data_IF_435737472106
#
_entry.id   IF_435737472106
#
_cell.length_a   1.000
_cell.length_b   1.000
_cell.length_c   1.000
_cell.angle_alpha   90.00
_cell.angle_beta   90.00
_cell.angle_gamma   90.00
#
_symmetry.space_group_name_H-M   'P 1'
#
loop_
_entity.id
_entity.type
_entity.pdbx_description
1 polymer ?
#
# COMPACT_ATOMS: atom_id res chain seq x y z
N UNK A 1 -15.69 -2.97 -22.82
CA UNK A 1 -16.48 -4.47 -23.05
C UNK A 1 -16.32 -5.62 -22.47
N UNK A 2 -16.88 -6.12 -21.96
CA UNK A 2 -15.77 -7.92 -21.21
C UNK A 2 -17.13 -8.79 -22.40
N UNK A 3 -16.14 -9.56 -22.18
CA UNK A 3 -16.83 -10.93 -23.60
C UNK A 3 -17.65 -11.29 -22.68
N UNK A 4 -18.71 -12.01 -22.91
CA UNK A 4 -19.43 -12.67 -22.21
C UNK A 4 -18.98 -14.16 -22.90
N UNK A 5 -18.62 -14.87 -22.74
CA UNK A 5 -18.17 -16.22 -23.26
C UNK A 5 -19.08 -17.24 -22.38
N UNK A 6 -20.28 -17.50 -23.08
CA UNK A 6 -20.99 -18.75 -22.67
C UNK A 6 -20.36 -20.09 -23.73
N UNK A 7 -19.93 -20.79 -22.96
CA UNK A 7 -19.48 -22.57 -23.68
C UNK A 7 -20.57 -22.87 -24.15
N UNK A 8 -21.20 -22.60 -25.22
CA UNK A 8 -22.20 -23.30 -25.97
C UNK A 8 -23.29 -23.50 -25.31
N UNK A 9 -23.94 -22.77 -24.24
CA UNK A 9 -25.11 -23.35 -23.33
C UNK A 9 -26.42 -23.08 -23.31
N UNK A 10 -26.21 -21.61 -24.21
CA UNK A 10 -27.77 -20.69 -24.36
C UNK A 10 -28.08 -20.57 -25.70
N UNK A 11 -29.25 -21.03 -26.26
CA UNK A 11 -29.86 -20.96 -27.34
C UNK A 11 -31.14 -20.28 -27.44
N UNK A 12 -30.99 -18.69 -27.32
CA UNK A 12 -32.22 -17.87 -27.48
C UNK A 12 -32.53 -17.38 -28.79
N UNK A 13 -34.07 -18.23 -28.86
CA UNK A 13 -34.87 -17.73 -30.21
C UNK A 13 -35.43 -16.58 -30.20
N UNK A 14 -34.71 -15.55 -29.74
CA UNK A 14 -35.38 -13.93 -29.35
C UNK A 14 -34.54 -13.05 -28.73
N UNK A 15 -34.72 -12.15 -28.68
CA UNK A 15 -34.46 -11.07 -27.88
C UNK A 15 -33.87 -11.18 -26.33
N UNK A 16 -32.53 -11.68 -26.21
CA UNK A 16 -31.87 -11.89 -24.69
C UNK A 16 -31.30 -10.65 -24.56
N UNK A 17 -32.56 -10.22 -23.45
CA UNK A 17 -32.06 -9.21 -22.29
C UNK A 17 -31.49 -9.46 -21.02
N UNK A 18 -30.12 -9.28 -20.89
CA UNK A 18 -29.51 -9.63 -19.35
C UNK A 18 -29.60 -8.62 -19.07
N UNK A 19 -30.40 -8.11 -18.12
CA UNK A 19 -30.45 -6.53 -17.10
C UNK A 19 -29.64 -7.20 -16.38
N UNK A 20 -28.24 -6.88 -16.15
CA UNK A 20 -26.98 -6.94 -15.18
C UNK A 20 -27.59 -5.79 -13.65
N UNK A 21 -28.31 -6.70 -12.85
CA UNK A 21 -28.86 -6.14 -11.56
C UNK A 21 -27.54 -5.61 -10.48
N UNK A 22 -26.11 -6.12 -11.37
CA UNK A 22 -25.16 -5.76 -10.22
C UNK A 22 -25.06 -3.87 -10.23
N UNK A 23 -25.61 -3.61 -8.87
CA UNK A 23 -25.30 -2.19 -8.78
C UNK A 23 -24.27 -1.63 -8.77
N UNK A 24 -23.86 -1.24 -9.99
CA UNK A 24 -22.26 -1.30 -10.18
C UNK A 24 -22.16 0.47 -9.10
N UNK A 25 -23.21 0.93 -7.86
CA UNK A 25 -22.76 1.94 -6.90
C UNK A 25 -22.40 1.40 -5.62
N UNK A 26 -20.99 1.73 -5.85
CA UNK A 26 -20.38 1.28 -4.08
C UNK A 26 -21.29 1.82 -3.43
N UNK A 27 -21.74 0.90 -2.35
CA UNK A 27 -22.71 0.84 -1.29
C UNK A 27 -21.71 1.93 -0.56
N UNK A 28 -22.13 3.21 -0.08
CA UNK A 28 -21.75 4.01 1.31
C UNK A 28 -21.27 2.77 2.36
N UNK A 29 -20.21 2.71 3.40
CA UNK A 29 -19.97 1.96 4.14
C UNK A 29 -21.41 1.91 5.34
N UNK A 30 -22.07 3.08 5.57
CA UNK A 30 -22.92 3.27 6.18
C UNK A 30 -24.08 2.48 6.26
N UNK A 31 -24.32 1.84 4.90
CA UNK A 31 -25.85 0.96 4.01
C UNK A 31 -25.38 0.05 4.47
N UNK A 32 -23.71 -0.49 4.92
CA UNK A 32 -23.77 -1.77 4.57
C UNK A 32 -24.33 -2.85 5.39
N UNK A 33 -24.03 -3.91 5.68
CA UNK A 33 -24.60 -5.03 6.89
C UNK A 33 -23.42 -5.09 7.69
N UNK A 34 -23.61 -5.60 8.89
CA UNK A 34 -22.88 -5.71 10.13
C UNK A 34 -21.90 -7.06 9.54
N UNK A 35 -22.15 -8.09 8.80
CA UNK A 35 -21.04 -8.84 8.32
C UNK A 35 -20.16 -7.89 7.30
N UNK A 36 -21.18 -7.64 6.46
CA UNK A 36 -20.09 -7.21 5.67
C UNK A 36 -18.87 -6.47 5.90
N UNK A 37 -19.13 -5.18 6.87
CA UNK A 37 -18.45 -4.69 7.64
C UNK A 37 -17.02 -5.08 8.35
N UNK A 38 -17.78 -6.27 9.35
CA UNK A 38 -16.91 -7.11 9.47
C UNK A 38 -15.59 -8.25 8.52
N UNK A 39 -16.34 -7.98 7.31
CA UNK A 39 -15.43 -8.62 6.27
C UNK A 39 -14.60 -7.99 5.71
N UNK A 40 -15.14 -6.78 5.29
CA UNK A 40 -14.49 -5.41 4.82
C UNK A 40 -13.05 -4.87 5.36
N UNK A 41 -13.36 -4.97 6.77
CA UNK A 41 -12.30 -4.55 7.93
C UNK A 41 -10.70 -5.07 7.42
N UNK A 42 -10.74 -6.13 7.48
CA UNK A 42 -9.60 -6.82 7.08
C UNK A 42 -8.98 -7.00 5.75
N UNK A 43 -10.00 -7.27 5.12
CA UNK A 43 -9.46 -6.58 3.63
C UNK A 43 -9.14 -5.00 3.75
N UNK A 44 -9.55 -4.23 4.01
CA UNK A 44 -8.44 -2.99 3.81
C UNK A 44 -7.45 -2.68 4.72
N UNK A 45 -7.59 -3.38 6.07
CA UNK A 45 -6.39 -3.61 6.38
C UNK A 45 -4.91 -4.58 5.56
N UNK A 46 -5.32 -5.03 4.58
CA UNK A 46 -4.54 -6.22 4.09
C UNK A 46 -4.06 -5.31 2.65
N UNK A 47 -5.05 -4.35 2.29
CA UNK A 47 -4.72 -3.59 1.49
C UNK A 47 -3.49 -2.49 1.81
N UNK A 48 -3.94 -1.67 2.87
CA UNK A 48 -2.80 -0.90 3.55
C UNK A 48 -0.98 -1.95 3.35
N UNK A 49 -1.69 -3.03 3.90
CA UNK A 49 -0.02 -3.97 3.99
C UNK A 49 0.34 -3.77 3.07
N UNK A 50 -0.49 -4.45 1.76
CA UNK A 50 0.02 -4.73 0.44
C UNK A 50 0.79 -3.34 0.07
N UNK A 51 0.07 -2.25 0.41
CA UNK A 51 0.36 -1.09 -0.42
C UNK A 51 1.80 -0.66 0.26
N UNK A 52 2.13 -1.36 1.54
CA UNK A 52 3.26 -0.59 2.64
C UNK A 52 4.42 -1.18 1.96
N UNK A 53 4.54 -3.22 1.52
CA UNK A 53 5.53 -3.56 1.08
C UNK A 53 5.24 -3.35 -0.25
N UNK A 54 4.83 -2.52 -1.54
CA UNK A 54 4.90 -2.23 -2.54
C UNK A 54 5.97 -0.81 -2.60
N UNK A 55 5.42 -0.03 -1.01
CA UNK A 55 6.40 1.39 -1.04
C UNK A 55 7.94 0.85 -0.61
N UNK A 56 8.03 -0.15 0.50
CA UNK A 56 8.96 -0.38 0.60
C UNK A 56 9.97 -1.05 -0.60
N UNK A 57 9.44 -1.90 -1.17
CA UNK A 57 9.90 -2.81 -2.54
C UNK A 57 10.23 -1.60 -3.31
N UNK A 58 9.89 -0.24 -4.10
CA UNK A 58 10.27 0.57 -4.54
C UNK A 58 11.67 1.67 -3.78
N UNK A 59 11.23 1.84 -2.69
CA UNK A 59 12.45 2.72 -2.21
C UNK A 59 14.04 1.54 -1.97
N UNK A 60 13.73 0.50 -1.87
CA UNK A 60 14.69 -0.38 -1.83
C UNK A 60 15.98 -0.36 -2.53
N UNK A 61 15.88 -0.07 -3.87
CA UNK A 61 16.93 -0.26 -5.02
C UNK A 61 18.01 1.52 -4.54
N UNK A 62 17.04 2.03 -4.32
CA UNK A 62 17.71 3.84 -4.04
C UNK A 62 18.23 3.75 -2.73
N UNK A 63 18.13 2.77 -1.54
CA UNK A 63 18.82 2.85 -0.79
C UNK A 63 20.15 2.20 -0.87
N UNK A 64 20.15 0.94 -1.87
CA UNK A 64 20.89 0.02 -1.63
C UNK A 64 22.27 0.78 -2.67
N UNK A 65 21.82 1.59 -3.84
CA UNK A 65 22.39 2.63 -4.34
C UNK A 65 23.42 3.39 -3.49
N UNK A 66 22.12 3.94 -2.86
CA UNK A 66 22.72 5.21 -1.61
C UNK A 66 24.15 4.30 -0.67
N UNK A 67 24.02 3.15 -0.20
CA UNK A 67 25.25 2.44 0.62
C UNK A 67 25.89 2.77 -0.22
N UNK A 68 25.93 1.90 -1.67
CA UNK A 68 27.25 1.34 -2.64
C UNK A 68 27.84 2.85 -2.70
N UNK A 69 27.38 3.59 -3.13
CA UNK A 69 27.76 4.87 -3.62
C UNK A 69 29.12 5.75 -2.13
N UNK A 70 28.21 5.59 -0.82
CA UNK A 70 28.55 5.82 0.72
C UNK A 70 29.82 5.21 0.94
N UNK A 71 30.06 3.85 1.00
CA UNK A 71 30.91 2.68 0.60
C UNK A 71 31.97 2.90 0.04
N UNK A 72 31.81 3.12 -1.41
CA UNK A 72 32.66 3.74 -3.00
C UNK A 72 33.35 4.85 -2.20
N UNK A 73 33.16 5.80 -1.91
CA UNK A 73 33.36 7.15 -1.56
C UNK A 73 34.56 6.73 -0.45
N UNK A 74 33.88 6.56 0.68
CA UNK A 74 34.77 6.15 1.72
C UNK A 74 35.84 4.81 1.81
N UNK A 75 35.92 4.00 0.39
CA UNK A 75 36.80 3.53 0.39
C UNK A 75 38.14 3.93 -0.67
N UNK A 76 37.40 5.24 -1.42
CA UNK A 76 38.44 6.32 -1.76
C UNK A 76 38.74 7.31 -1.31
N UNK A 77 38.24 7.68 -0.35
CA UNK A 77 39.05 8.45 1.07
C UNK A 77 39.57 7.83 1.73
N UNK A 78 40.05 6.55 2.06
CA UNK A 78 40.95 5.82 2.97
C UNK A 78 42.25 5.51 1.99
N UNK A 79 41.70 5.09 0.50
CA UNK A 79 43.24 5.19 0.03
C UNK A 79 44.00 6.62 -0.26
N UNK A 80 43.67 7.59 -0.42
CA UNK A 80 43.78 8.91 -0.31
C UNK A 80 44.73 9.59 1.61
N UNK A 81 43.96 8.64 2.33
CA UNK A 81 44.72 8.77 3.77
C UNK A 81 43.85 9.52 4.60
N UNK A 82 42.54 10.09 4.16
CA UNK A 82 41.61 10.83 4.89
C UNK A 82 40.51 10.21 5.61
N UNK A 83 41.60 9.79 7.23
CA UNK A 83 40.28 9.04 7.85
C UNK A 83 39.31 9.58 8.18
N UNK A 84 40.03 11.24 8.75
CA UNK A 84 38.84 11.77 9.29
C UNK A 84 37.28 12.06 8.40
N UNK A 85 37.82 12.30 7.07
CA UNK A 85 36.69 12.67 6.20
C UNK A 85 35.86 11.53 5.86
N UNK A 86 36.44 10.19 6.26
CA UNK A 86 35.83 9.08 5.80
C UNK A 86 35.10 8.82 7.35
N UNK A 87 35.44 8.85 8.26
CA UNK A 87 34.51 8.85 9.92
C UNK A 87 33.34 9.80 9.87
N UNK A 88 33.49 10.57 9.36
CA UNK A 88 32.44 12.02 9.07
C UNK A 88 31.23 11.44 7.70
N UNK A 89 31.74 10.94 6.68
CA UNK A 89 30.86 10.24 5.53
C UNK A 89 30.28 9.57 5.99
N UNK A 90 30.70 8.45 6.95
CA UNK A 90 30.22 6.99 7.56
C UNK A 90 29.39 7.20 8.54
N UNK A 91 29.71 8.08 9.55
CA UNK A 91 29.08 8.39 10.78
C UNK A 91 27.66 9.55 9.83
N UNK A 92 28.04 10.71 9.36
CA UNK A 92 26.78 11.13 9.23
C UNK A 92 25.72 10.55 8.07
N UNK A 93 26.50 10.13 6.83
CA UNK A 93 25.74 9.71 5.67
C UNK A 93 25.19 8.26 6.27
N UNK A 94 25.43 7.12 7.24
CA UNK A 94 24.41 6.48 7.76
C UNK A 94 23.38 6.85 8.62
N UNK A 95 23.48 8.31 9.20
CA UNK A 95 22.51 8.64 9.85
C UNK A 95 21.59 9.37 9.27
N UNK A 96 22.12 9.84 8.17
CA UNK A 96 21.03 10.69 7.30
C UNK A 96 19.90 9.47 6.63
N UNK A 97 20.46 8.61 5.74
CA UNK A 97 20.20 7.55 5.43
C UNK A 97 19.47 6.59 5.76
N UNK A 98 18.95 6.34 7.40
CA UNK A 98 18.43 5.68 8.74
C UNK A 98 17.70 6.97 9.04
N UNK A 99 17.78 7.76 8.87
CA UNK A 99 16.63 9.05 9.09
C UNK A 99 16.20 9.40 8.21
N UNK A 100 16.11 9.10 7.23
CA UNK A 100 15.29 9.37 5.57
C UNK A 100 14.69 7.79 5.24
N UNK A 101 15.00 6.90 5.59
CA UNK A 101 14.52 5.40 5.54
C UNK A 101 13.58 5.11 6.61
N UNK A 102 13.59 5.96 7.76
CA UNK A 102 12.41 5.15 8.85
C UNK A 102 11.40 6.26 8.08
N UNK A 103 11.91 7.97 7.88
CA UNK A 103 10.62 8.84 7.50
C UNK A 103 9.81 8.05 6.54
N UNK A 104 10.42 7.43 5.32
CA UNK A 104 10.21 7.54 4.53
C UNK A 104 8.75 6.14 4.41
N UNK A 105 9.16 5.36 5.71
CA UNK A 105 8.61 4.19 6.13
C UNK A 105 7.57 4.33 6.73
N UNK A 106 7.10 5.38 7.71
CA UNK A 106 6.51 5.56 8.64
C UNK A 106 5.49 6.84 7.94
N UNK A 107 5.74 7.33 7.17
CA UNK A 107 4.57 8.46 6.00
C UNK A 107 3.61 8.01 5.83
N UNK A 108 2.65 7.50 5.41
CA UNK A 108 1.57 7.28 5.18
C UNK A 108 1.35 8.08 3.46
N UNK A 109 0.90 7.53 2.52
CA UNK A 109 0.57 7.50 0.99
C UNK A 109 -1.28 7.90 1.41
N UNK A 110 -1.62 8.86 0.63
CA UNK A 110 -3.35 9.27 0.35
C UNK A 110 -3.94 8.13 0.53
N UNK A 111 -3.70 6.89 -0.03
CA UNK A 111 -4.46 5.93 -0.35
C UNK A 111 -4.33 5.11 1.29
N UNK A 112 -3.15 5.17 1.84
CA UNK A 112 -3.20 4.55 2.94
C UNK A 112 -4.17 5.34 4.03
N UNK A 113 -3.85 6.43 3.66
CA UNK A 113 -4.83 7.42 4.53
C UNK A 113 -6.02 7.23 4.51
N UNK A 114 -6.70 6.90 3.30
CA UNK A 114 -8.51 7.10 2.78
C UNK A 114 -8.88 5.26 3.33
N UNK A 115 -7.38 4.73 3.23
CA UNK A 115 -8.06 2.87 4.14
C UNK A 115 -8.08 3.19 5.38
N UNK A 116 -7.34 3.73 6.28
CA UNK A 116 -7.13 3.53 7.56
C UNK A 116 -8.46 4.40 7.71
N UNK A 117 -8.89 5.81 7.47
CA UNK A 117 -10.40 6.41 7.86
C UNK A 117 -11.63 5.26 7.26
N UNK A 118 -10.82 4.55 6.33
CA UNK A 118 -12.56 3.82 6.09
C UNK A 118 -12.62 2.53 7.17
N UNK A 119 -11.52 2.00 7.55
CA UNK A 119 -11.21 1.13 8.76
C UNK A 119 -11.43 2.07 10.05
N UNK A 120 -11.26 3.02 10.28
CA UNK A 120 -12.44 3.80 11.66
C UNK A 120 -13.61 3.98 11.14
N UNK A 121 -13.83 4.14 10.52
CA UNK A 121 -15.64 4.73 10.03
C UNK A 121 -16.28 3.18 10.49
N UNK A 122 -15.70 2.18 9.66
CA UNK A 122 -16.41 0.66 10.00
C UNK A 122 -16.24 0.52 11.75
N UNK A 123 -15.44 0.78 12.15
CA UNK A 123 -15.16 0.48 14.09
C UNK A 123 -16.50 1.08 14.49
N UNK A 124 -16.40 2.48 13.96
CA UNK A 124 -17.21 3.34 14.75
C UNK A 124 -18.81 3.16 14.23
N UNK A 125 -19.19 2.81 12.94
CA UNK A 125 -20.59 2.25 12.82
C UNK A 125 -20.96 0.92 13.76
N UNK A 126 -19.89 -0.31 13.53
CA UNK A 126 -20.15 -1.26 14.71
C UNK A 126 -19.94 -1.20 15.83
N UNK A 127 -19.48 -0.10 16.30
CA UNK A 127 -19.30 0.40 17.67
C UNK A 127 -21.29 1.01 18.24
N UNK A 128 -21.50 2.14 16.94
CA UNK A 128 -22.80 2.65 17.11
C UNK A 128 -23.67 1.46 17.07
N UNK A 129 -23.98 0.57 16.78
CA UNK A 129 -24.86 -0.83 16.17
C UNK A 129 -24.74 -2.03 17.38
N UNK A 130 -23.84 -1.68 18.08
CA UNK A 130 -23.17 -2.54 19.11
C UNK A 130 -23.01 -3.58 18.81
N UNK A 131 -22.42 -3.84 17.70
CA UNK A 131 -22.24 -5.30 16.94
C UNK A 131 -20.66 -5.62 17.33
N UNK A 132 -20.03 -4.41 17.88
CA UNK A 132 -18.96 -4.74 18.94
C UNK A 132 -18.25 -4.33 20.17
#
# INVERSE_FOLDING_TARGET
MRDFNNNGGINVKGDFNVTDNSHNEHKLLIHCSNEELLRERPFRQENIKIEQGRKVKRLKPFYAVALILLLAAAAWGAWEGKTNLVSILLGAGSFLIGFQSIRATFEPNPFQIEERNAVNEINKILKQRRAE
#
